data_IF_740434447074
#
_entry.id   IF_740434447074
#
_cell.length_a   1.000
_cell.length_b   1.000
_cell.length_c   1.000
_cell.angle_alpha   90.00
_cell.angle_beta   90.00
_cell.angle_gamma   90.00
#
_symmetry.space_group_name_H-M   'P 1'
#
loop_
_entity.id
_entity.type
_entity.pdbx_description
1 polymer ?
#
# COMPACT_ATOMS: atom_id res chain seq x y z
N UNK A 1 44.32 -34.18 -59.21
CA UNK A 1 44.09 -33.65 -58.12
C UNK A 1 42.65 -33.61 -57.32
N UNK A 2 42.20 -34.04 -56.65
CA UNK A 2 40.79 -33.87 -55.91
C UNK A 2 40.85 -32.81 -54.84
N UNK A 3 39.95 -31.72 -55.21
CA UNK A 3 39.46 -30.65 -53.99
C UNK A 3 38.64 -31.50 -52.83
N UNK A 4 39.12 -31.28 -51.83
CA UNK A 4 38.20 -31.48 -50.61
C UNK A 4 37.76 -30.12 -50.55
N UNK A 5 36.27 -30.09 -50.60
CA UNK A 5 35.74 -29.15 -49.84
C UNK A 5 35.46 -29.01 -48.20
N UNK A 6 35.74 -28.64 -47.54
CA UNK A 6 35.85 -28.11 -46.13
C UNK A 6 34.44 -27.60 -45.92
N UNK A 7 33.05 -28.21 -45.29
CA UNK A 7 31.92 -27.45 -45.00
C UNK A 7 32.29 -27.28 -43.84
N UNK A 8 32.08 -25.59 -42.84
CA UNK A 8 31.96 -25.64 -41.72
C UNK A 8 30.87 -25.56 -41.80
N UNK A 9 30.22 -25.82 -40.30
CA UNK A 9 28.99 -25.80 -40.02
C UNK A 9 29.32 -25.16 -38.64
N UNK A 10 28.46 -23.66 -38.97
CA UNK A 10 28.89 -23.13 -37.71
C UNK A 10 27.42 -23.06 -36.85
N UNK A 11 27.41 -23.73 -35.65
CA UNK A 11 26.07 -23.42 -34.96
C UNK A 11 25.60 -22.42 -33.92
N UNK A 12 25.00 -21.89 -34.27
CA UNK A 12 24.35 -20.69 -33.59
C UNK A 12 23.32 -21.62 -32.41
N UNK A 13 24.41 -21.43 -31.17
CA UNK A 13 22.98 -21.25 -30.16
C UNK A 13 23.02 -20.60 -29.35
N UNK A 14 21.79 -20.03 -29.40
CA UNK A 14 20.92 -18.95 -28.81
C UNK A 14 20.53 -19.33 -27.27
N UNK A 15 20.88 -19.18 -26.53
CA UNK A 15 20.82 -19.37 -24.87
C UNK A 15 19.92 -18.47 -24.58
N UNK A 16 18.42 -19.18 -24.90
CA UNK A 16 17.34 -18.26 -24.43
C UNK A 16 17.50 -18.56 -22.39
N UNK A 17 18.17 -17.09 -21.81
CA UNK A 17 17.75 -16.96 -20.17
C UNK A 17 16.56 -16.86 -20.18
N UNK A 18 15.57 -18.05 -19.99
CA UNK A 18 14.80 -18.05 -19.07
C UNK A 18 15.13 -17.78 -17.92
N UNK A 19 15.22 -16.36 -17.72
CA UNK A 19 14.94 -15.93 -16.05
C UNK A 19 13.56 -16.13 -15.63
N UNK A 20 12.91 -17.64 -14.68
CA UNK A 20 11.98 -17.85 -14.30
C UNK A 20 12.50 -16.62 -13.00
N UNK A 21 11.38 -14.68 -13.05
CA UNK A 21 10.96 -13.94 -12.47
C UNK A 21 10.46 -14.03 -11.25
N UNK A 22 11.16 -15.08 -9.97
CA UNK A 22 10.71 -15.22 -8.82
C UNK A 22 10.99 -13.85 -8.27
N UNK A 23 9.81 -12.92 -8.59
CA UNK A 23 10.34 -11.72 -7.40
C UNK A 23 9.88 -12.23 -5.85
N UNK A 24 10.88 -11.62 -5.11
CA UNK A 24 10.91 -11.92 -3.02
C UNK A 24 9.51 -10.73 -3.43
N UNK A 25 7.90 -11.87 -2.50
CA UNK A 25 6.91 -11.30 -2.30
C UNK A 25 7.84 -9.75 -1.11
N UNK A 26 8.36 -9.72 -0.45
CA UNK A 26 9.28 -8.76 -0.28
C UNK A 26 9.86 -7.65 -0.47
N UNK A 27 10.54 -7.61 -2.02
CA UNK A 27 10.35 -6.46 -2.85
C UNK A 27 9.42 -5.65 -2.73
N UNK A 28 8.15 -5.29 -2.33
CA UNK A 28 6.41 -4.33 -2.30
C UNK A 28 7.61 -3.11 -1.20
N UNK A 29 8.04 -3.56 0.01
CA UNK A 29 8.25 -2.88 0.69
C UNK A 29 9.86 -2.40 0.49
N UNK A 30 10.33 -2.50 -0.01
CA UNK A 30 12.11 -1.83 -0.41
C UNK A 30 12.43 -0.54 0.01
N UNK A 31 12.59 0.13 0.67
CA UNK A 31 12.90 1.62 0.85
C UNK A 31 11.59 2.16 1.75
N UNK A 32 10.19 1.05 2.10
CA UNK A 32 9.48 2.06 2.90
C UNK A 32 9.71 2.17 4.56
N UNK A 33 9.33 2.76 5.01
CA UNK A 33 9.53 2.89 6.83
C UNK A 33 8.58 2.10 7.49
N UNK A 34 9.21 1.57 8.36
CA UNK A 34 8.47 0.50 8.91
C UNK A 34 7.65 1.01 10.44
N UNK A 35 6.58 0.22 10.75
CA UNK A 35 5.98 0.25 11.68
C UNK A 35 5.42 -1.02 12.79
N UNK A 36 5.72 -1.49 13.44
CA UNK A 36 5.77 -2.63 13.92
C UNK A 36 5.15 -2.57 15.74
N UNK A 37 5.31 -1.59 16.61
CA UNK A 37 4.79 -1.09 17.64
C UNK A 37 3.67 -0.65 17.28
N UNK A 38 2.20 -1.64 16.60
CA UNK A 38 0.96 -0.90 16.69
C UNK A 38 0.33 -1.54 18.03
N UNK A 39 -0.52 -0.25 18.22
CA UNK A 39 -1.37 -0.11 19.19
C UNK A 39 -2.52 -0.86 19.38
N UNK A 40 -3.22 -1.79 20.22
CA UNK A 40 -4.71 -1.82 20.30
C UNK A 40 -5.48 -0.68 19.86
N UNK A 41 -6.43 -1.14 19.49
CA UNK A 41 -7.66 -0.42 18.68
C UNK A 41 -8.27 0.66 19.56
N UNK A 42 -8.62 0.49 21.25
CA UNK A 42 -8.56 1.32 21.90
C UNK A 42 -7.77 2.37 22.68
N UNK A 43 -6.46 1.71 21.89
CA UNK A 43 -5.60 2.47 22.61
C UNK A 43 -5.15 4.53 22.03
N UNK A 44 -4.85 5.08 23.43
CA UNK A 44 -4.43 6.48 23.14
C UNK A 44 -3.15 6.33 21.62
N UNK A 45 -3.51 6.62 20.49
CA UNK A 45 -2.80 6.69 19.12
C UNK A 45 -2.81 8.16 19.21
N UNK A 46 -1.23 8.68 19.07
CA UNK A 46 -0.46 9.37 18.57
C UNK A 46 -0.69 8.92 16.94
N UNK A 47 -1.07 10.48 16.07
CA UNK A 47 -1.27 10.40 14.33
C UNK A 47 -0.08 10.97 14.69
N UNK A 48 0.93 10.31 12.96
CA UNK A 48 2.13 11.19 12.81
C UNK A 48 1.27 12.03 11.41
N UNK A 49 1.76 13.54 11.32
CA UNK A 49 1.34 14.30 10.47
C UNK A 49 1.92 13.61 9.27
N UNK A 50 0.47 13.92 7.89
CA UNK A 50 1.13 13.37 6.48
C UNK A 50 2.35 14.25 6.13
N UNK A 51 1.99 15.65 6.14
CA UNK A 51 3.44 16.23 5.26
C UNK A 51 5.03 16.14 5.61
N UNK A 52 4.94 14.98 6.81
CA UNK A 52 6.56 14.41 7.33
C UNK A 52 6.79 13.59 6.70
N UNK A 53 5.87 13.06 5.44
CA UNK A 53 6.22 11.96 4.49
C UNK A 53 6.91 12.12 3.71
N UNK A 54 7.85 11.68 2.91
CA UNK A 54 8.37 11.96 1.63
C UNK A 54 7.89 11.70 -0.03
N UNK A 55 7.36 10.36 0.67
CA UNK A 55 7.08 9.35 -0.92
C UNK A 55 5.08 9.70 -0.59
N UNK A 56 4.24 11.07 -0.24
CA UNK A 56 3.20 11.05 -1.02
C UNK A 56 2.99 11.41 -2.21
N UNK A 57 2.07 10.66 -3.35
CA UNK A 57 1.36 10.88 -4.50
C UNK A 57 0.34 11.93 -4.27
N UNK A 58 0.23 12.61 -5.76
CA UNK A 58 -0.35 13.84 -5.77
C UNK A 58 -0.63 13.63 -7.08
N UNK A 59 -2.27 14.25 -7.12
CA UNK A 59 -2.40 14.50 -8.09
C UNK A 59 -3.30 16.06 -8.47
N UNK A 60 -3.82 16.05 -9.13
CA UNK A 60 -4.71 17.50 -9.34
C UNK A 60 -6.02 17.79 -8.08
N UNK A 61 -6.05 16.36 -7.96
CA UNK A 61 -7.41 16.14 -6.95
C UNK A 61 -6.95 15.41 -6.33
N UNK A 62 -6.26 14.43 -5.83
CA UNK A 62 -5.93 13.76 -5.09
C UNK A 62 -4.80 13.54 -4.40
N UNK A 63 -4.48 13.08 -2.82
CA UNK A 63 -3.31 12.46 -2.26
C UNK A 63 -3.46 10.99 -2.44
N UNK A 64 -2.18 10.39 -2.83
CA UNK A 64 -2.24 8.67 -2.49
C UNK A 64 -1.39 8.73 -1.39
N UNK A 65 -1.62 7.37 -0.62
CA UNK A 65 -0.45 6.64 0.37
C UNK A 65 -0.38 5.00 -0.49
N UNK A 66 1.20 4.86 -0.55
CA UNK A 66 1.28 3.37 -0.48
C UNK A 66 1.62 2.66 1.08
N UNK A 67 0.91 1.80 1.42
CA UNK A 67 0.82 1.79 2.62
C UNK A 67 0.54 -0.04 2.66
N UNK A 68 1.74 -0.90 3.03
CA UNK A 68 2.30 -2.37 2.55
C UNK A 68 1.53 -2.72 4.52
N UNK A 69 0.96 -3.95 4.50
CA UNK A 69 0.44 -4.41 5.80
C UNK A 69 1.36 -6.07 5.80
N UNK A 70 1.83 -6.70 6.66
CA UNK A 70 1.81 -7.97 7.34
C UNK A 70 1.58 -8.73 7.57
N UNK A 71 0.50 -9.59 8.01
CA UNK A 71 -0.48 -9.60 9.34
C UNK A 71 -2.02 -10.95 8.42
N UNK A 72 -2.49 -11.53 9.49
CA UNK A 72 -3.39 -12.19 8.90
C UNK A 72 -4.61 -11.80 8.82
N UNK A 73 -5.29 -10.28 9.40
CA UNK A 73 -6.58 -9.56 9.09
C UNK A 73 -6.00 -9.01 10.13
N UNK A 74 -7.28 -7.56 10.18
CA UNK A 74 -7.69 -6.30 10.85
C UNK A 74 -6.39 -5.04 10.63
N UNK A 75 -6.41 -4.74 9.94
CA UNK A 75 -5.47 -3.46 9.24
C UNK A 75 -5.98 -2.50 9.22
N UNK A 76 -6.27 -1.92 10.48
CA UNK A 76 -6.88 -0.58 10.54
C UNK A 76 -5.71 0.75 10.20
N UNK A 77 -5.96 1.12 9.31
CA UNK A 77 -5.55 2.77 9.14
C UNK A 77 -6.54 4.15 9.19
N UNK A 78 -6.05 4.77 10.03
CA UNK A 78 -6.91 6.03 10.76
C UNK A 78 -6.45 7.23 9.89
N UNK A 79 -7.28 8.74 9.44
CA UNK A 79 -6.83 9.61 9.10
C UNK A 79 -7.74 10.39 9.69
N UNK A 80 -7.22 11.86 9.95
CA UNK A 80 -8.02 12.88 10.03
C UNK A 80 -6.87 14.41 10.10
N UNK A 81 -7.66 15.51 10.83
CA UNK A 81 -7.64 16.90 10.65
C UNK A 81 -6.77 17.17 11.88
N UNK A 82 -6.47 16.21 12.93
CA UNK A 82 -5.60 17.20 14.07
C UNK A 82 -4.89 15.42 14.94
N UNK A 83 -3.47 16.00 15.15
CA UNK A 83 -2.64 15.12 16.04
C UNK A 83 -2.98 13.97 16.81
N UNK A 84 -4.25 14.72 18.00
CA UNK A 84 -5.03 14.12 18.64
C UNK A 84 -6.40 13.80 18.81
N UNK A 85 -6.92 12.90 17.88
CA UNK A 85 -8.77 13.23 17.41
C UNK A 85 -9.65 13.32 18.09
N UNK A 86 -9.42 13.48 19.35
CA UNK A 86 -10.39 13.33 20.19
C UNK A 86 -11.68 14.46 20.37
N UNK A 87 -13.05 14.07 20.80
CA UNK A 87 -14.18 14.64 20.11
C UNK A 87 -14.20 15.09 18.86
N UNK A 88 -13.34 14.32 17.69
CA UNK A 88 -13.42 14.72 16.40
C UNK A 88 -13.85 13.50 15.50
N UNK A 89 -14.44 13.39 14.37
CA UNK A 89 -14.26 12.71 13.65
C UNK A 89 -13.16 12.20 12.51
N UNK A 90 -12.86 10.89 12.60
CA UNK A 90 -12.08 10.61 11.66
C UNK A 90 -12.64 9.47 10.61
N UNK A 91 -12.15 9.10 9.56
CA UNK A 91 -12.03 8.44 8.80
C UNK A 91 -10.83 6.98 9.12
N UNK A 92 -11.36 5.56 9.32
CA UNK A 92 -11.34 4.26 9.63
C UNK A 92 -11.46 3.93 7.99
N UNK A 93 -10.30 2.71 8.10
CA UNK A 93 -10.50 1.81 7.22
C UNK A 93 -10.28 0.64 7.82
N UNK A 94 -10.81 -0.36 7.83
CA UNK A 94 -10.57 -1.75 7.89
C UNK A 94 -10.34 -2.69 6.88
N UNK A 95 -8.79 -3.04 6.83
CA UNK A 95 -8.65 -4.74 5.76
C UNK A 95 -8.90 -5.95 5.92
N UNK A 96 -9.16 -6.84 5.56
CA UNK A 96 -9.46 -8.44 6.54
C UNK A 96 -10.00 -7.96 7.58
N UNK A 97 -11.08 -7.54 7.72
CA UNK A 97 -11.76 -7.88 8.97
C UNK A 97 -12.76 -8.91 8.98
N UNK A 98 -13.35 -9.11 9.74
CA UNK A 98 -14.20 -10.67 10.47
C UNK A 98 -13.12 -11.57 9.54
N UNK A 99 -12.03 -11.72 10.54
CA UNK A 99 -11.05 -12.92 9.62
C UNK A 99 -10.52 -12.94 8.29
N UNK A 100 -10.34 -11.31 7.83
CA UNK A 100 -9.58 -11.36 6.59
C UNK A 100 -10.98 -11.67 5.25
N UNK A 101 -12.39 -11.70 5.84
CA UNK A 101 -13.19 -11.80 4.87
C UNK A 101 -13.77 -10.25 3.85
N UNK A 102 -14.00 -9.38 4.85
CA UNK A 102 -14.60 -8.01 4.33
C UNK A 102 -13.17 -6.61 4.56
N UNK A 103 -13.60 -5.69 4.31
CA UNK A 103 -12.82 -4.18 4.34
C UNK A 103 -14.13 -3.42 4.19
N UNK A 104 -14.58 -2.21 4.83
CA UNK A 104 -14.86 -1.49 5.34
C UNK A 104 -14.05 -0.15 5.74
N UNK A 105 -15.62 0.90 4.85
CA UNK A 105 -14.63 2.36 5.11
C UNK A 105 -15.47 2.85 6.42
N UNK A 106 -15.12 3.70 7.30
CA UNK A 106 -16.14 4.01 8.22
C UNK A 106 -15.87 5.21 9.08
N UNK A 107 -16.55 6.07 9.39
CA UNK A 107 -16.36 7.30 10.39
C UNK A 107 -15.96 6.71 11.95
N UNK A 108 -14.65 6.95 12.04
CA UNK A 108 -14.97 6.67 13.86
C UNK A 108 -14.91 7.68 14.73
N UNK A 109 -16.36 8.38 15.50
CA UNK A 109 -15.79 9.31 16.59
C UNK A 109 -15.10 9.08 17.97
N UNK A 110 -14.59 9.49 18.61
CA UNK A 110 -13.55 8.81 20.12
C UNK A 110 -13.87 10.34 21.13
N UNK A 111 -14.55 9.83 22.12
CA UNK A 111 -14.86 10.63 23.12
C UNK A 111 -13.32 10.66 23.97
N UNK A 112 -12.79 11.60 24.51
CA UNK A 112 -12.26 12.40 25.65
C UNK A 112 -11.92 11.06 26.70
N UNK A 113 -12.98 10.62 27.10
CA UNK A 113 -13.05 9.61 27.86
C UNK A 113 -12.40 7.72 27.39
N UNK A 114 -11.71 7.51 25.91
CA UNK A 114 -11.80 6.84 25.40
C UNK A 114 -12.81 6.00 25.04
N UNK A 115 -14.16 6.34 25.04
CA UNK A 115 -15.66 5.61 24.32
C UNK A 115 -15.53 5.89 23.12
N UNK A 116 -15.47 5.00 22.05
CA UNK A 116 -15.63 4.98 20.70
C UNK A 116 -17.08 5.00 19.83
N UNK A 117 -17.54 5.33 18.19
CA UNK A 117 -18.41 5.52 18.10
C UNK A 117 -17.85 5.35 16.63
N UNK A 118 -18.52 4.13 16.09
CA UNK A 118 -18.58 3.86 14.10
C UNK A 118 -19.87 4.05 14.01
N UNK A 119 -19.40 4.67 12.57
CA UNK A 119 -20.44 4.95 11.32
C UNK A 119 -20.22 4.20 10.29
N UNK A 120 -20.86 3.12 10.05
CA UNK A 120 -20.14 2.51 8.44
C UNK A 120 -20.61 3.58 7.02
N UNK A 121 -19.43 3.28 6.49
CA UNK A 121 -19.63 4.12 5.21
C UNK A 121 -20.09 3.38 3.92
N UNK A 122 -19.07 2.18 4.19
CA UNK A 122 -19.44 1.17 3.03
C UNK A 122 -18.95 0.11 3.32
N UNK A 123 -19.28 -1.07 3.12
CA UNK A 123 -18.54 -2.38 3.01
C UNK A 123 -18.59 -3.27 1.83
N UNK A 124 -17.12 -4.29 2.24
CA UNK A 124 -16.88 -4.73 0.30
C UNK A 124 -16.44 -6.27 1.18
N UNK A 125 -16.56 -7.41 0.23
CA UNK A 125 -16.20 -8.73 0.29
C UNK A 125 -15.38 -8.92 -0.25
N UNK A 126 -14.10 -8.78 0.84
CA UNK A 126 -12.86 -9.07 0.18
C UNK A 126 -11.68 -10.03 0.96
N UNK A 127 -12.17 -11.66 0.56
CA UNK A 127 -11.40 -12.75 1.09
C UNK A 127 -10.25 -12.96 0.88
N UNK A 128 -9.44 -12.90 1.78
CA UNK A 128 -7.72 -12.81 1.94
C UNK A 128 -6.88 -12.11 1.18
N UNK A 129 -7.29 -11.01 1.23
CA UNK A 129 -7.08 -9.37 0.89
C UNK A 129 -5.60 -9.36 1.86
N UNK A 130 -5.74 -9.65 3.08
CA UNK A 130 -4.13 -9.55 3.70
C UNK A 130 -3.42 -10.56 4.41
N UNK A 131 -2.26 -10.82 3.80
CA UNK A 131 -1.59 -12.15 4.15
C UNK A 131 -0.38 -11.84 5.21
N UNK A 132 -0.07 -13.03 6.27
CA UNK A 132 0.60 -13.51 7.00
C UNK A 132 2.18 -13.88 6.69
N UNK A 133 2.00 -14.29 5.33
CA UNK A 133 2.96 -14.63 5.03
C UNK A 133 3.75 -13.52 3.87
N UNK A 134 3.11 -12.89 3.05
CA UNK A 134 3.64 -11.79 2.55
C UNK A 134 3.45 -10.60 2.82
N UNK A 135 3.97 -9.42 2.65
CA UNK A 135 3.36 -8.05 2.70
C UNK A 135 2.35 -7.52 1.37
N UNK A 136 0.96 -7.09 1.68
CA UNK A 136 0.27 -6.42 0.65
C UNK A 136 0.34 -5.06 0.33
N UNK A 137 0.73 -4.77 -0.38
CA UNK A 137 0.69 -3.65 -1.13
C UNK A 137 -0.25 -2.63 -1.38
N UNK A 138 -1.18 -1.63 -0.22
CA UNK A 138 -2.37 -1.11 -0.42
C UNK A 138 -1.88 0.37 -1.39
N UNK A 139 -3.37 0.73 -1.72
CA UNK A 139 -2.93 2.11 -2.33
C UNK A 139 -4.22 2.90 -1.58
N UNK A 140 -3.71 3.83 -0.37
CA UNK A 140 -4.93 4.78 -0.22
C UNK A 140 -4.79 5.90 -0.70
N UNK A 141 -5.84 6.19 -1.86
CA UNK A 141 -6.21 7.60 -2.08
C UNK A 141 -7.32 8.72 -1.64
N UNK A 142 -7.02 9.43 -1.50
CA UNK A 142 -8.06 10.63 -0.69
C UNK A 142 -8.01 11.52 -1.74
N UNK A 143 -9.43 11.95 -2.16
CA UNK A 143 -9.76 13.18 -3.11
C UNK A 143 -10.58 14.55 -2.19
N UNK A 144 -10.03 15.40 -2.81
CA UNK A 144 -10.39 16.65 -2.50
C UNK A 144 -12.10 17.02 -2.01
N UNK A 145 -13.00 16.29 -3.01
CA UNK A 145 -14.32 16.22 -3.15
C UNK A 145 -15.03 15.16 -2.08
N UNK A 146 -13.88 14.52 -1.49
CA UNK A 146 -14.42 13.55 -0.15
C UNK A 146 -14.46 12.10 -0.56
N UNK A 147 -13.86 12.19 -1.63
CA UNK A 147 -14.14 10.36 -2.20
C UNK A 147 -12.68 9.77 -1.70
N UNK A 148 -12.94 8.51 -0.71
CA UNK A 148 -11.69 7.84 -0.81
C UNK A 148 -11.79 6.25 -1.50
N UNK A 149 -10.83 6.15 -1.55
CA UNK A 149 -10.58 4.83 -1.95
C UNK A 149 -9.20 4.08 -2.17
N UNK A 150 -9.17 2.46 -1.90
CA UNK A 150 -7.95 1.65 -1.31
C UNK A 150 -8.49 0.64 -2.72
N UNK A 151 -7.09 0.43 -3.29
CA UNK A 151 -6.91 -0.49 -4.19
C UNK A 151 -5.64 -1.76 -3.67
N UNK A 152 -5.25 -2.89 -3.92
CA UNK A 152 -4.29 -3.13 -3.99
C UNK A 152 -2.86 -2.62 -5.37
N UNK A 153 -1.91 -2.14 -4.74
CA UNK A 153 -0.91 -1.80 -6.38
C UNK A 153 -0.75 -2.74 -7.02
N UNK A 154 -0.99 -1.99 -8.15
CA UNK A 154 -0.88 -2.46 -9.53
C UNK A 154 -2.01 -2.98 -9.63
N UNK A 155 -2.92 -3.23 -9.01
CA UNK A 155 -4.54 -3.23 -9.49
C UNK A 155 -5.42 -2.57 -9.78
N UNK A 156 -5.74 -1.87 -11.61
CA UNK A 156 -6.84 -1.20 -12.14
C UNK A 156 -7.77 -0.39 -11.07
N UNK A 157 -8.31 -1.43 -10.25
CA UNK A 157 -9.83 -0.99 -10.15
C UNK A 157 -10.13 -0.75 -8.02
N UNK A 158 -10.02 0.04 -7.66
CA UNK A 158 -10.77 0.17 -6.21
C UNK A 158 -10.96 -0.92 -5.30
N UNK A 159 -11.03 -2.22 -4.80
CA UNK A 159 -12.01 -2.80 -3.95
C UNK A 159 -12.63 -2.16 -3.06
N UNK A 160 -12.58 -0.62 -2.56
CA UNK A 160 -13.14 -0.02 -1.51
C UNK A 160 -13.23 1.21 -1.74
N UNK A 161 -15.00 1.98 -2.57
CA UNK A 161 -14.65 3.29 -2.67
C UNK A 161 -15.93 3.80 -1.91
N UNK A 162 -15.85 4.74 -1.24
CA UNK A 162 -17.10 5.52 -0.46
C UNK A 162 -16.39 7.13 -0.47
N UNK A 163 -17.98 7.86 -0.54
CA UNK A 163 -17.56 9.22 -0.21
C UNK A 163 -17.66 9.90 1.04
N UNK A 164 -17.13 10.51 1.90
CA UNK A 164 -17.39 11.08 3.14
C UNK A 164 -17.57 12.88 2.71
N UNK A 165 -18.97 12.73 3.27
CA UNK A 165 -19.65 14.36 3.63
C UNK A 165 -19.00 15.24 3.86
N UNK A 166 -17.95 14.84 4.81
CA UNK A 166 -17.42 16.11 5.93
C UNK A 166 -15.94 16.16 5.29
N UNK A 167 -15.79 15.62 4.16
CA UNK A 167 -14.13 15.39 3.80
C UNK A 167 -13.37 15.73 4.30
N UNK A 168 -13.31 14.76 5.41
CA UNK A 168 -12.10 14.92 6.53
C UNK A 168 -10.84 15.05 5.99
N UNK A 169 -9.95 15.80 5.77
CA UNK A 169 -8.27 15.13 5.62
C UNK A 169 -7.54 14.79 5.58
N UNK A 170 -7.19 13.94 4.69
CA UNK A 170 -5.64 12.87 5.59
C UNK A 170 -4.71 13.85 5.74
N UNK A 171 -4.43 14.73 6.89
CA UNK A 171 -3.86 15.70 7.64
C UNK A 171 -2.91 15.27 8.80
N UNK A 172 -3.19 14.21 8.84
CA UNK A 172 -2.81 13.22 10.23
C UNK A 172 -3.10 11.83 9.72
N UNK A 173 -2.53 10.78 10.31
CA UNK A 173 -2.90 9.08 9.95
C UNK A 173 -1.99 8.55 11.04
N UNK A 174 -3.02 7.19 11.71
CA UNK A 174 -2.33 6.89 12.58
C UNK A 174 -2.84 4.85 12.51
N UNK A 175 -1.87 4.05 12.56
CA UNK A 175 -2.06 2.38 12.72
C UNK A 175 -2.64 2.07 13.81
N UNK A 176 -3.44 1.05 13.47
CA UNK A 176 -4.04 0.31 15.01
C UNK A 176 -4.18 -1.05 13.98
N UNK A 177 -4.83 -1.61 15.35
CA UNK A 177 -4.89 -3.24 15.22
C UNK A 177 -5.88 -3.73 16.00
N UNK A 178 -6.71 -4.92 15.67
CA UNK A 178 -8.23 -5.31 16.73
C UNK A 178 -6.92 -5.83 17.76
N UNK A 179 -6.81 -7.43 17.22
CA UNK A 179 -6.40 -8.58 18.29
C UNK A 179 -5.11 -9.24 17.34
N UNK A 180 -5.08 -9.37 16.08
CA UNK A 180 -3.52 -9.70 16.03
C UNK A 180 -2.15 -8.71 15.77
N UNK A 181 -0.93 -9.20 15.45
CA UNK A 181 0.17 -8.60 15.18
C UNK A 181 0.19 -8.76 14.10
N UNK A 182 0.26 -7.11 13.82
CA UNK A 182 0.49 -6.83 12.28
C UNK A 182 2.07 -5.96 12.33
N UNK A 183 2.78 -5.91 10.79
CA UNK A 183 3.91 -4.52 10.60
C UNK A 183 2.97 -4.07 9.67
N UNK A 184 3.46 -2.94 9.32
CA UNK A 184 2.82 -1.74 8.66
C UNK A 184 4.25 -0.82 8.17
N UNK A 185 4.19 -0.89 6.61
CA UNK A 185 4.70 -0.73 6.04
C UNK A 185 4.71 0.80 5.02
N UNK A 186 5.12 1.89 5.51
CA UNK A 186 4.67 3.15 4.93
C UNK A 186 5.39 3.81 4.41
N UNK A 187 5.35 5.36 3.84
CA UNK A 187 6.07 6.33 3.10
C UNK A 187 6.95 5.60 1.86
N UNK A 188 6.66 4.57 1.27
CA UNK A 188 7.25 3.91 0.41
C UNK A 188 7.43 4.46 -0.73
N UNK A 189 8.54 4.18 -1.10
CA UNK A 189 8.98 4.88 -2.73
C UNK A 189 8.15 4.66 -4.00
N UNK A 190 7.50 5.59 -4.19
CA UNK A 190 6.34 5.39 -5.54
C UNK A 190 7.77 5.18 -6.32
N UNK A 191 6.98 4.50 -7.21
CA UNK A 191 7.83 4.07 -8.73
C UNK A 191 8.32 5.39 -9.53
N UNK A 192 9.19 5.71 -9.89
CA UNK A 192 9.19 6.43 -11.00
C UNK A 192 8.77 6.51 -12.29
N UNK A 193 7.87 7.19 -12.40
CA UNK A 193 6.94 7.35 -13.80
C UNK A 193 7.73 7.53 -15.20
N UNK A 194 9.24 8.46 -14.41
CA UNK A 194 10.20 8.74 -15.62
C UNK A 194 11.51 7.10 -15.31
N UNK A 195 11.27 6.64 -14.86
CA UNK A 195 12.75 5.77 -14.14
C UNK A 195 12.65 4.91 -15.68
N UNK A 196 11.41 4.16 -15.93
CA UNK A 196 11.85 3.05 -16.91
C UNK A 196 12.71 3.60 -18.64
N UNK A 197 13.18 4.54 -18.64
CA UNK A 197 13.94 5.07 -19.27
C UNK A 197 15.40 5.64 -19.70
N UNK A 198 15.58 4.85 -18.55
CA UNK A 198 17.45 5.14 -17.77
C UNK A 198 18.07 3.96 -17.46
N UNK A 199 16.98 2.73 -17.93
CA UNK A 199 18.30 1.69 -17.70
C UNK A 199 17.94 0.97 -19.10
N UNK A 200 17.22 1.53 -20.17
CA UNK A 200 18.13 1.02 -21.32
C UNK A 200 19.45 1.66 -21.87
N UNK A 201 20.07 2.48 -21.28
CA UNK A 201 21.25 3.26 -21.28
C UNK A 201 22.75 2.49 -20.72
N UNK A 202 21.86 1.76 -20.00
CA UNK A 202 23.75 0.85 -19.66
C UNK A 202 24.25 0.04 -20.70
N UNK A 203 24.63 0.03 -21.81
CA UNK A 203 24.96 -0.40 -22.96
C UNK A 203 26.98 -0.38 -22.88
N UNK A 204 27.39 -1.36 -22.44
CA UNK A 204 29.01 -1.94 -22.76
C UNK A 204 29.47 -0.63 -23.33
N UNK A 205 30.47 -0.31 -22.17
CA UNK A 205 31.91 0.12 -22.41
C UNK A 205 32.95 -0.57 -21.25
N UNK A 206 33.14 -1.87 -21.29
CA UNK A 206 34.16 -2.55 -21.23
C UNK A 206 35.73 -1.97 -22.35
N UNK A 207 36.83 -1.01 -21.88
CA UNK A 207 37.71 -1.21 -22.33
C UNK A 207 39.19 -1.61 -21.75
#
# INVERSE_FOLDING_TARGET
MKLLSVVVIVVFVEVFEIAALHGNPFDVIRGCKQYDKVEPYDAALTYFPTTSLLHVGQTENSKYYKIAILGPNDGHIRFGNSLYPYDKYVIEIVLGGWVNTKSVGRHQYRKASNANNNSLLVEAQTPNVMSQFQPIMFVLEVFNNGTVQVSIDGQDHPFLSFNDSKRIPANYMAFTKWDNDLIYFYDCPLEDVNGSHDSLLLNCTVV
#
